data_IF_227103939350
#
_entry.id   IF_227103939350
#
_cell.length_a   1.000
_cell.length_b   1.000
_cell.length_c   1.000
_cell.angle_alpha   90.00
_cell.angle_beta   90.00
_cell.angle_gamma   90.00
#
_symmetry.space_group_name_H-M   'P 1'
#
loop_
_entity.id
_entity.type
_entity.pdbx_description
1 polymer ?
#
# COMPACT_ATOMS: atom_id res chain seq x y z
N UNK A 1 34.84 -13.02 30.33
CA UNK A 1 33.96 -11.83 30.61
C UNK A 1 33.07 -11.74 28.91
N UNK A 2 31.79 -12.02 30.15
CA UNK A 2 30.76 -12.08 28.91
C UNK A 2 30.56 -10.36 28.78
N UNK A 3 30.43 -10.23 27.57
CA UNK A 3 29.94 -8.96 26.47
C UNK A 3 28.61 -8.71 25.60
N UNK A 4 27.91 -8.68 26.61
CA UNK A 4 26.41 -8.49 25.84
C UNK A 4 26.53 -7.56 24.58
N UNK A 5 26.08 -7.76 23.18
CA UNK A 5 26.01 -6.35 22.37
C UNK A 5 24.56 -7.35 22.09
N UNK A 6 23.50 -6.14 22.25
CA UNK A 6 22.33 -5.73 21.37
C UNK A 6 22.92 -6.23 19.77
N UNK A 7 22.12 -7.60 19.08
CA UNK A 7 22.12 -7.93 17.58
C UNK A 7 21.09 -8.19 16.96
N UNK A 8 20.65 -8.03 15.69
CA UNK A 8 19.00 -8.49 15.07
C UNK A 8 19.68 -10.19 14.59
N UNK A 9 20.62 -10.34 14.96
CA UNK A 9 20.78 -11.76 14.33
C UNK A 9 21.87 -12.14 15.64
N UNK A 10 21.98 -14.09 15.89
CA UNK A 10 23.10 -13.99 16.98
C UNK A 10 24.18 -14.58 16.20
N UNK A 11 25.05 -13.70 16.14
CA UNK A 11 26.37 -14.31 15.55
C UNK A 11 27.23 -15.20 16.82
N UNK A 12 28.35 -15.88 16.22
CA UNK A 12 29.03 -17.10 16.98
C UNK A 12 30.53 -16.78 16.60
N UNK A 13 31.47 -15.17 17.26
CA UNK A 13 32.70 -15.19 17.46
C UNK A 13 33.77 -16.10 18.08
N UNK A 14 34.57 -16.05 17.53
CA UNK A 14 35.71 -16.70 18.18
C UNK A 14 36.72 -15.83 18.92
N UNK A 15 36.88 -15.33 20.18
CA UNK A 15 37.02 -14.65 21.15
C UNK A 15 38.66 -15.27 21.54
N UNK A 16 39.85 -14.45 21.07
CA UNK A 16 40.71 -14.80 21.42
C UNK A 16 41.25 -13.60 22.66
N UNK A 17 41.80 -13.95 23.55
CA UNK A 17 42.40 -13.17 24.93
C UNK A 17 42.94 -11.96 24.70
N UNK A 18 43.88 -12.00 23.17
CA UNK A 18 44.43 -9.88 23.04
C UNK A 18 43.75 -9.46 22.18
N UNK A 19 42.07 -9.67 21.87
CA UNK A 19 41.84 -8.50 20.95
C UNK A 19 40.40 -7.75 21.88
N UNK A 20 41.09 -6.63 21.50
CA UNK A 20 40.66 -5.50 21.80
C UNK A 20 38.58 -5.20 21.89
N UNK A 21 38.16 -4.70 22.70
CA UNK A 21 36.64 -4.57 22.65
C UNK A 21 36.15 -3.89 21.52
N UNK A 22 36.89 -3.00 21.32
CA UNK A 22 37.02 -2.10 19.78
C UNK A 22 36.95 -2.56 18.60
N UNK A 23 37.71 -3.89 18.55
CA UNK A 23 38.25 -4.39 17.46
C UNK A 23 36.99 -5.61 17.16
N UNK A 24 36.00 -6.28 18.30
CA UNK A 24 35.11 -7.03 18.12
C UNK A 24 33.85 -6.17 17.57
N UNK A 25 33.61 -4.93 18.59
CA UNK A 25 32.53 -3.76 17.90
C UNK A 25 32.50 -3.41 16.83
N UNK A 26 33.49 -3.01 16.07
CA UNK A 26 34.06 -2.53 14.72
C UNK A 26 33.73 -4.46 13.47
N UNK A 27 33.98 -5.34 13.85
CA UNK A 27 33.94 -6.93 12.96
C UNK A 27 31.90 -7.10 12.98
N UNK A 28 31.63 -6.58 14.44
CA UNK A 28 29.96 -7.28 14.46
C UNK A 28 29.43 -5.97 13.77
N UNK A 29 29.59 -4.93 13.51
CA UNK A 29 29.30 -3.80 12.91
C UNK A 29 29.18 -3.74 11.13
N UNK A 30 30.31 -4.48 11.02
CA UNK A 30 30.95 -4.82 9.50
C UNK A 30 29.63 -5.79 9.22
N UNK A 31 29.33 -6.96 10.32
CA UNK A 31 28.68 -7.99 9.49
C UNK A 31 27.00 -7.99 9.75
N UNK A 32 26.97 -7.19 10.37
CA UNK A 32 25.28 -6.44 10.63
C UNK A 32 25.22 -5.43 8.92
N UNK A 33 26.76 -4.64 8.94
CA UNK A 33 25.83 -3.71 7.54
C UNK A 33 25.94 -3.62 6.30
N UNK A 34 26.49 -5.65 5.82
CA UNK A 34 26.43 -5.96 4.80
C UNK A 34 24.97 -6.43 4.87
N UNK A 35 23.88 -6.77 5.73
CA UNK A 35 22.89 -7.18 5.16
C UNK A 35 21.81 -5.86 5.13
N UNK A 36 21.96 -4.96 5.74
CA UNK A 36 21.06 -3.89 5.51
C UNK A 36 21.36 -2.93 3.77
N UNK A 37 21.88 -3.93 2.86
CA UNK A 37 21.41 -3.50 1.46
C UNK A 37 19.95 -3.56 0.97
N UNK A 38 19.20 -2.96 1.55
CA UNK A 38 18.18 -2.18 0.62
C UNK A 38 17.44 -3.13 -0.21
N UNK A 39 17.19 -4.26 0.54
CA UNK A 39 16.07 -4.79 -0.13
C UNK A 39 14.83 -4.33 0.19
N UNK A 40 13.66 -5.39 -0.80
CA UNK A 40 12.23 -5.23 -0.07
C UNK A 40 11.75 -5.65 1.04
N UNK A 41 12.09 -5.61 2.09
CA UNK A 41 11.71 -6.24 3.35
C UNK A 41 9.91 -6.36 3.40
N UNK A 42 9.64 -7.01 4.48
CA UNK A 42 7.83 -7.13 4.70
C UNK A 42 7.58 -5.91 5.32
N UNK A 43 6.66 -5.17 4.81
CA UNK A 43 6.20 -4.64 5.57
C UNK A 43 7.00 -2.57 5.46
N UNK A 44 8.52 -3.11 4.53
CA UNK A 44 8.75 -1.64 4.14
C UNK A 44 7.93 -0.87 3.25
N UNK A 45 9.15 0.23 3.23
CA UNK A 45 7.92 1.14 2.45
C UNK A 45 8.75 1.49 0.78
N UNK A 46 9.43 0.71 0.54
CA UNK A 46 10.18 0.62 -0.54
C UNK A 46 8.83 0.26 -1.66
N UNK A 47 7.75 -0.08 -1.41
CA UNK A 47 6.72 -0.27 -2.53
C UNK A 47 5.58 0.37 -2.35
N UNK A 48 5.77 1.87 -1.67
CA UNK A 48 4.84 2.97 -1.96
C UNK A 48 4.49 3.77 -2.99
N UNK A 49 3.51 3.80 -3.62
CA UNK A 49 3.16 4.14 -4.48
C UNK A 49 3.27 3.88 -6.01
N UNK A 50 3.40 2.50 -5.95
CA UNK A 50 3.90 1.34 -7.16
C UNK A 50 2.88 0.82 -8.02
N UNK A 51 1.71 1.03 -7.36
CA UNK A 51 0.07 0.51 -8.35
C UNK A 51 -0.47 1.89 -8.78
N UNK A 52 0.03 3.22 -8.15
CA UNK A 52 -0.84 4.45 -8.53
C UNK A 52 0.40 4.89 -9.58
N UNK A 53 1.65 4.87 -9.52
CA UNK A 53 2.35 5.04 -10.70
C UNK A 53 2.38 4.24 -11.84
N UNK A 54 1.90 2.60 -11.84
CA UNK A 54 1.79 1.77 -13.01
C UNK A 54 0.43 1.73 -13.68
N UNK A 55 -0.49 2.62 -13.12
CA UNK A 55 -1.46 2.70 -13.51
C UNK A 55 -2.12 3.83 -14.64
N UNK A 56 -1.95 4.22 -16.33
CA UNK A 56 -2.33 4.67 -16.83
C UNK A 56 -3.53 6.06 -15.86
N UNK A 57 -2.93 7.16 -16.62
CA UNK A 57 -3.47 8.05 -15.85
C UNK A 57 -4.70 8.83 -16.85
N UNK A 58 -5.90 8.58 -16.66
CA UNK A 58 -7.17 8.59 -17.49
C UNK A 58 -7.44 10.23 -17.03
N UNK A 59 -7.73 10.97 -17.98
CA UNK A 59 -8.13 12.52 -17.82
C UNK A 59 -9.72 12.14 -17.55
N UNK A 60 -10.36 13.03 -16.88
CA UNK A 60 -11.33 13.35 -16.51
C UNK A 60 -12.11 13.55 -17.72
N UNK A 61 -13.45 12.87 -18.27
CA UNK A 61 -14.24 13.82 -18.70
C UNK A 61 -15.37 14.39 -18.49
N UNK A 62 -15.69 15.48 -18.89
CA UNK A 62 -16.42 16.61 -18.75
C UNK A 62 -17.71 16.18 -18.70
N UNK A 63 -18.65 15.48 -17.92
CA UNK A 63 -20.00 15.52 -18.34
C UNK A 63 -21.03 16.14 -17.68
N UNK A 64 -22.11 16.76 -17.87
CA UNK A 64 -22.55 18.02 -17.67
C UNK A 64 -24.03 17.54 -17.03
N UNK A 65 -23.49 18.05 -15.26
CA UNK A 65 -24.67 17.60 -14.27
C UNK A 65 -25.71 18.53 -13.58
N UNK A 66 -26.82 18.44 -14.12
CA UNK A 66 -27.75 19.72 -13.55
C UNK A 66 -27.80 19.55 -12.08
N UNK A 67 -27.85 20.29 -11.37
CA UNK A 67 -28.03 20.82 -9.88
C UNK A 67 -29.31 21.14 -9.22
N UNK A 68 -29.39 20.85 -7.91
CA UNK A 68 -30.84 21.74 -7.26
C UNK A 68 -32.32 20.85 -7.96
N UNK A 69 -33.50 21.80 -7.90
CA UNK A 69 -34.53 21.33 -8.08
C UNK A 69 -34.82 20.43 -9.65
N UNK A 70 -33.80 21.43 -10.59
CA UNK A 70 -34.13 20.46 -11.76
C UNK A 70 -33.45 19.24 -12.12
N UNK A 71 -32.37 18.65 -11.25
CA UNK A 71 -31.83 17.11 -10.57
C UNK A 71 -32.96 16.72 -10.02
N UNK A 72 -33.31 17.15 -8.69
CA UNK A 72 -34.66 16.12 -8.42
C UNK A 72 -36.05 15.57 -9.48
N UNK A 73 -36.29 16.79 -9.92
CA UNK A 73 -37.33 16.51 -10.95
C UNK A 73 -36.74 15.40 -11.93
N UNK A 74 -35.88 15.63 -12.43
CA UNK A 74 -35.22 14.33 -13.51
C UNK A 74 -35.05 12.88 -12.59
N UNK A 75 -34.32 12.71 -11.21
CA UNK A 75 -34.76 11.77 -10.84
C UNK A 75 -36.11 11.35 -10.19
N UNK A 76 -37.21 12.15 -10.08
CA UNK A 76 -38.49 11.67 -9.41
C UNK A 76 -38.84 10.62 -10.84
N UNK A 77 -38.74 11.49 -12.08
CA UNK A 77 -39.46 11.17 -13.67
C UNK A 77 -38.82 9.90 -13.60
N UNK A 78 -37.77 9.78 -13.63
CA UNK A 78 -36.50 8.61 -13.62
C UNK A 78 -37.13 7.20 -12.89
N UNK A 79 -37.58 7.65 -11.71
CA UNK A 79 -37.45 6.38 -11.04
C UNK A 79 -38.78 6.02 -10.87
N UNK A 80 -39.81 6.98 -10.60
CA UNK A 80 -41.30 6.70 -11.18
C UNK A 80 -42.61 6.73 -12.12
N UNK A 81 -42.28 8.28 -12.89
CA UNK A 81 -43.22 8.37 -13.94
C UNK A 81 -42.75 7.48 -15.60
N UNK A 82 -41.35 7.20 -15.48
CA UNK A 82 -40.65 6.82 -16.67
C UNK A 82 -40.58 5.53 -16.78
N UNK A 83 -40.86 4.80 -15.35
CA UNK A 83 -40.51 3.40 -14.82
C UNK A 83 -42.03 2.38 -15.24
N UNK A 84 -41.49 1.82 -16.56
CA UNK A 84 -42.96 0.39 -16.68
C UNK A 84 -42.66 -1.03 -15.33
N UNK A 85 -43.38 -0.93 -15.00
CA UNK A 85 -43.55 -1.92 -13.98
C UNK A 85 -43.16 -3.47 -14.84
N UNK A 86 -42.55 -3.97 -15.03
CA UNK A 86 -41.88 -5.26 -15.27
C UNK A 86 -42.04 -6.48 -14.78
N UNK A 87 -42.54 -7.58 -15.27
CA UNK A 87 -42.78 -8.65 -14.28
C UNK A 87 -40.70 -9.51 -14.31
N UNK A 88 -40.67 -9.81 -13.33
CA UNK A 88 -39.59 -10.53 -12.77
C UNK A 88 -38.41 -9.39 -12.33
N UNK A 89 -37.26 -9.42 -12.36
CA UNK A 89 -36.47 -8.95 -11.23
C UNK A 89 -36.11 -7.16 -11.90
N UNK A 90 -36.48 -6.15 -10.84
CA UNK A 90 -36.29 -4.93 -11.11
C UNK A 90 -34.22 -5.08 -11.88
N UNK A 91 -33.79 -4.54 -13.15
CA UNK A 91 -32.81 -3.78 -13.28
C UNK A 91 -32.32 -2.70 -12.47
N UNK A 92 -30.96 -2.90 -11.68
CA UNK A 92 -30.50 -1.42 -10.73
C UNK A 92 -30.16 -0.60 -11.65
N UNK A 93 -29.84 0.66 -11.57
CA UNK A 93 -29.80 2.12 -12.30
C UNK A 93 -28.05 1.86 -12.69
N UNK A 94 -27.48 1.08 -12.44
CA UNK A 94 -25.68 0.46 -12.72
C UNK A 94 -25.66 -0.03 -12.90
N UNK A 95 -26.43 -0.93 -13.96
CA UNK A 95 -26.10 -2.39 -14.36
C UNK A 95 -25.53 -1.83 -15.50
N UNK A 96 -24.12 -2.74 -16.10
CA UNK A 96 -23.71 -2.69 -17.04
C UNK A 96 -23.82 -4.04 -18.19
N UNK A 97 -24.73 -4.83 -17.53
CA UNK A 97 -25.14 -5.93 -18.61
C UNK A 97 -26.59 -5.36 -19.55
#
# INVERSE_FOLDING_TARGET
MQLFVRAQELHTLEVTGQGMVAQIKAHVASLEASRMLGGKVHGSLACAGKVRGQTPKVAEQEKKKKTGRAKRQMQYNRRFVNVVPTFGKKKGPNANS
#
